data_IF_714881716155
#
_entry.id   IF_714881716155
#
_cell.length_a   1.000
_cell.length_b   1.000
_cell.length_c   1.000
_cell.angle_alpha   90.00
_cell.angle_beta   90.00
_cell.angle_gamma   90.00
#
_symmetry.space_group_name_H-M   'P 1'
#
loop_
_entity.id
_entity.type
_entity.pdbx_description
1 polymer ?
#
# COMPACT_ATOMS: atom_id res chain seq x y z
N UNK A 1 -8.45 -22.83 11.94
CA UNK A 1 -7.19 -22.79 11.29
C UNK A 1 -8.29 -23.16 10.11
N UNK A 2 -9.12 -24.16 9.28
CA UNK A 2 -9.52 -24.44 8.11
C UNK A 2 -10.89 -23.33 7.97
N UNK A 3 -11.29 -22.66 8.62
CA UNK A 3 -12.38 -21.66 8.38
C UNK A 3 -12.00 -20.36 7.99
N UNK A 4 -10.83 -20.19 8.70
CA UNK A 4 -9.77 -18.62 8.40
C UNK A 4 -9.64 -18.46 7.15
N UNK A 5 -8.90 -19.57 6.44
CA UNK A 5 -8.66 -19.90 4.70
C UNK A 5 -9.52 -20.04 4.19
N UNK A 6 -10.83 -20.80 4.67
CA UNK A 6 -11.94 -20.60 4.04
C UNK A 6 -12.56 -18.89 3.46
N UNK A 7 -12.70 -18.20 4.16
CA UNK A 7 -12.78 -16.90 4.79
C UNK A 7 -12.03 -15.98 3.89
N UNK A 8 -10.76 -16.18 3.82
CA UNK A 8 -9.85 -15.54 3.11
C UNK A 8 -10.21 -15.42 1.51
N UNK A 9 -10.52 -16.95 1.32
CA UNK A 9 -10.73 -17.64 0.35
C UNK A 9 -11.99 -17.32 -0.82
N UNK A 10 -12.91 -16.65 0.01
CA UNK A 10 -14.11 -16.02 -0.26
C UNK A 10 -14.05 -14.44 -0.45
N UNK A 11 -13.25 -14.05 0.39
CA UNK A 11 -12.47 -12.85 0.11
C UNK A 11 -11.96 -12.55 -1.59
N UNK A 12 -11.20 -13.29 -1.39
CA UNK A 12 -9.92 -13.36 -2.61
C UNK A 12 -10.72 -13.10 -3.80
N UNK A 13 -12.00 -14.19 -3.97
CA UNK A 13 -12.69 -14.59 -5.06
C UNK A 13 -13.45 -13.30 -5.35
N UNK A 14 -14.03 -12.47 -4.52
CA UNK A 14 -15.00 -11.28 -4.34
C UNK A 14 -14.23 -10.30 -5.01
N UNK A 15 -12.71 -9.90 -4.32
CA UNK A 15 -11.77 -8.92 -5.21
C UNK A 15 -11.36 -8.87 -6.95
N UNK A 16 -11.18 -10.83 -6.90
CA UNK A 16 -10.77 -10.18 -8.76
C UNK A 16 -12.36 -9.79 -9.20
N UNK A 17 -13.53 -9.71 -9.09
CA UNK A 17 -14.26 -9.25 -10.02
C UNK A 17 -14.23 -7.16 -9.00
N UNK A 18 -14.23 -6.88 -8.13
CA UNK A 18 -13.70 -5.98 -7.81
C UNK A 18 -12.91 -5.39 -8.99
N UNK A 19 -11.26 -5.62 -8.74
CA UNK A 19 -10.35 -5.04 -9.58
C UNK A 19 -10.74 -5.15 -10.93
N UNK A 20 -11.00 -6.31 -11.49
CA UNK A 20 -11.40 -6.47 -12.83
C UNK A 20 -12.39 -5.49 -13.29
N UNK A 21 -13.42 -4.91 -12.76
CA UNK A 21 -14.44 -3.84 -13.06
C UNK A 21 -13.99 -2.69 -12.61
N UNK A 22 -12.47 -1.76 -11.93
CA UNK A 22 -12.17 -1.16 -11.93
C UNK A 22 -11.18 -0.73 -12.83
N UNK A 23 -10.17 -1.71 -12.91
CA UNK A 23 -9.43 -1.50 -14.14
C UNK A 23 -10.08 -1.79 -15.53
N UNK A 24 -10.89 -2.23 -16.05
CA UNK A 24 -12.22 -1.83 -16.61
C UNK A 24 -12.43 -0.54 -17.13
N UNK A 25 -13.05 0.21 -15.74
CA UNK A 25 -13.70 1.45 -16.00
C UNK A 25 -12.46 2.41 -16.03
N UNK A 26 -11.53 2.06 -15.14
CA UNK A 26 -10.44 3.48 -15.18
C UNK A 26 -9.69 3.15 -16.77
N UNK A 27 -9.88 2.08 -17.33
CA UNK A 27 -9.16 2.02 -18.64
C UNK A 27 -9.90 2.41 -19.72
N UNK A 28 -11.21 2.65 -19.65
CA UNK A 28 -12.38 3.21 -20.45
C UNK A 28 -12.07 4.34 -20.58
N UNK A 29 -12.04 5.15 -19.03
CA UNK A 29 -12.30 6.51 -19.07
C UNK A 29 -11.51 7.32 -19.29
N UNK A 30 -10.07 6.58 -19.07
CA UNK A 30 -8.82 7.18 -19.45
C UNK A 30 -8.13 7.50 -20.96
N UNK A 31 -9.22 6.51 -21.81
CA UNK A 31 -9.57 6.79 -23.35
C UNK A 31 -10.29 7.60 -23.52
N UNK A 32 -10.94 7.96 -22.65
CA UNK A 32 -12.10 9.20 -23.55
C UNK A 32 -11.80 10.20 -23.80
N UNK A 33 -12.23 11.04 -24.88
CA UNK A 33 -12.50 12.51 -24.77
C UNK A 33 -13.69 12.62 -24.01
N UNK A 34 -13.33 13.65 -22.99
CA UNK A 34 -14.07 14.22 -21.93
C UNK A 34 -15.14 15.55 -21.92
N UNK A 35 -16.22 15.88 -22.29
CA UNK A 35 -16.87 17.17 -22.68
C UNK A 35 -16.76 17.77 -21.21
N UNK A 36 -16.17 19.63 -21.05
CA UNK A 36 -16.32 19.97 -19.72
C UNK A 36 -17.29 20.82 -19.94
N UNK A 37 -17.68 21.68 -19.13
CA UNK A 37 -18.91 22.17 -18.99
C UNK A 37 -19.31 24.00 -19.69
N UNK A 38 -17.85 24.29 -19.96
CA UNK A 38 -17.73 25.01 -20.98
C UNK A 38 -18.04 24.71 -22.28
N UNK A 39 -17.96 23.83 -22.63
CA UNK A 39 -18.20 23.01 -23.84
C UNK A 39 -17.35 22.60 -24.56
N UNK A 40 -15.56 22.94 -24.06
CA UNK A 40 -14.32 22.72 -24.37
C UNK A 40 -14.61 20.58 -24.22
N UNK A 41 -13.44 20.04 -24.56
CA UNK A 41 -13.23 19.19 -24.68
C UNK A 41 -11.78 18.58 -23.99
N UNK A 42 -11.57 17.56 -23.07
CA UNK A 42 -10.39 17.26 -22.15
C UNK A 42 -9.74 15.50 -22.31
N UNK A 43 -8.93 15.45 -22.87
CA UNK A 43 -8.40 14.13 -22.90
C UNK A 43 -8.42 12.96 -21.71
N UNK A 44 -9.75 11.96 -21.27
CA UNK A 44 -9.15 11.24 -19.97
C UNK A 44 -8.35 11.35 -19.25
N UNK A 45 -7.13 10.95 -19.81
CA UNK A 45 -5.58 10.39 -19.57
C UNK A 45 -5.18 11.93 -18.87
N UNK A 46 -5.56 13.13 -19.30
CA UNK A 46 -4.94 14.38 -18.56
C UNK A 46 -5.79 14.44 -17.21
N UNK A 47 -6.93 13.86 -17.18
CA UNK A 47 -7.52 13.70 -15.58
C UNK A 47 -7.16 12.42 -14.74
N UNK A 48 -7.16 11.06 -15.17
CA UNK A 48 -7.34 9.58 -14.31
C UNK A 48 -5.46 9.43 -14.67
N UNK A 49 -4.37 10.08 -15.27
CA UNK A 49 -2.95 10.02 -15.16
C UNK A 49 -2.21 10.28 -13.40
N UNK A 50 -2.63 11.80 -13.52
CA UNK A 50 -1.85 12.58 -11.89
C UNK A 50 -2.55 11.98 -11.07
N UNK A 51 -3.73 11.23 -10.30
CA UNK A 51 -4.64 10.74 -9.31
C UNK A 51 -3.76 9.23 -9.42
N UNK A 52 -3.51 8.83 -10.32
CA UNK A 52 -3.22 7.33 -10.43
C UNK A 52 -1.79 7.10 -10.11
N UNK A 53 -1.13 8.12 -10.66
CA UNK A 53 0.31 8.23 -10.25
C UNK A 53 1.09 8.42 -8.76
N UNK A 54 -0.18 9.64 -8.13
CA UNK A 54 -0.29 9.97 -6.67
C UNK A 54 -0.68 8.48 -5.65
N UNK A 55 -1.78 7.75 -6.51
CA UNK A 55 -2.20 6.34 -5.57
C UNK A 55 -0.85 5.55 -5.47
N UNK A 56 -0.21 5.06 -6.99
CA UNK A 56 0.80 4.39 -6.74
C UNK A 56 2.16 5.07 -5.44
N UNK A 57 2.60 6.29 -5.69
CA UNK A 57 3.25 6.41 -4.90
C UNK A 57 3.27 6.34 -3.60
N UNK A 58 2.24 6.77 -3.22
CA UNK A 58 1.24 6.58 -1.57
C UNK A 58 1.22 4.91 -1.25
N UNK A 59 0.66 4.49 -2.32
CA UNK A 59 0.67 2.71 -1.56
C UNK A 59 2.23 2.34 -2.05
N UNK A 60 2.91 2.65 -2.84
CA UNK A 60 4.05 1.70 -2.59
C UNK A 60 5.60 2.17 -2.62
N UNK A 61 5.11 3.66 -1.59
CA UNK A 61 6.28 4.26 -1.22
C UNK A 61 5.77 4.89 0.10
N UNK A 62 5.10 5.78 0.30
CA UNK A 62 4.74 6.41 1.28
C UNK A 62 4.13 5.27 2.52
N UNK A 63 3.31 5.14 2.49
CA UNK A 63 2.61 4.17 3.30
C UNK A 63 3.35 2.88 3.96
N UNK A 64 4.34 2.62 2.96
CA UNK A 64 5.37 1.81 3.39
C UNK A 64 6.22 2.37 4.23
N UNK A 65 7.29 3.51 4.11
CA UNK A 65 7.51 4.07 4.42
C UNK A 65 7.39 4.24 6.14
N UNK A 66 6.15 4.98 6.10
CA UNK A 66 5.39 5.43 7.14
C UNK A 66 4.99 3.93 8.04
N UNK A 67 4.64 2.37 7.47
CA UNK A 67 4.21 1.42 8.14
C UNK A 67 5.41 1.12 9.15
N UNK A 68 7.13 0.81 8.17
CA UNK A 68 7.86 0.64 8.63
C UNK A 68 8.36 1.80 9.84
N UNK A 69 8.14 2.77 9.90
CA UNK A 69 8.87 3.58 10.72
C UNK A 69 7.78 3.46 12.13
N UNK A 70 6.30 3.14 11.98
CA UNK A 70 5.34 3.09 13.07
C UNK A 70 5.48 1.34 13.44
N UNK A 71 5.74 0.59 12.76
CA UNK A 71 6.35 -0.91 13.24
C UNK A 71 7.67 -0.91 13.90
N UNK A 72 8.28 0.14 13.26
CA UNK A 72 9.87 0.08 14.34
C UNK A 72 9.77 0.49 15.50
N UNK A 73 8.92 2.07 15.54
CA UNK A 73 8.38 2.36 17.15
C UNK A 73 7.89 1.63 18.16
N UNK A 74 6.65 0.78 17.47
CA UNK A 74 5.85 -0.04 18.29
C UNK A 74 6.66 -1.23 18.53
N UNK A 75 7.90 -1.82 17.91
CA UNK A 75 8.59 -2.95 18.32
C UNK A 75 9.70 -2.42 19.61
N UNK A 76 10.10 -1.24 19.28
CA UNK A 76 10.91 -0.90 20.14
C UNK A 76 10.62 -0.48 21.44
N UNK A 77 9.12 0.15 21.31
CA UNK A 77 8.36 0.66 23.04
C UNK A 77 8.48 -0.81 23.43
N UNK A 78 7.70 -1.87 22.75
CA UNK A 78 7.56 -3.39 23.89
C UNK A 78 9.26 -4.01 24.23
N UNK A 79 10.23 -3.49 23.45
CA UNK A 79 11.08 -3.94 23.84
C UNK A 79 11.54 -3.52 25.22
N UNK A 80 11.82 -2.41 24.92
CA UNK A 80 12.23 -1.29 26.30
C UNK A 80 11.80 -1.25 27.14
N UNK A 81 10.46 -1.52 27.35
CA UNK A 81 9.31 -2.14 28.38
C UNK A 81 9.44 -3.80 28.72
N UNK A 82 10.56 -4.31 28.75
CA UNK A 82 11.00 -5.56 29.46
C UNK A 82 12.15 -5.22 30.19
N UNK A 83 12.43 -6.33 30.94
CA UNK A 83 13.36 -6.43 31.91
C UNK A 83 14.80 -6.37 31.46
N UNK A 84 15.08 -6.87 30.45
CA UNK A 84 16.02 -6.79 29.36
C UNK A 84 16.19 -6.24 28.06
N UNK A 85 15.39 -4.97 28.53
CA UNK A 85 14.63 -4.37 27.20
C UNK A 85 15.46 -3.65 26.45
N UNK A 86 16.85 -3.07 27.22
CA UNK A 86 17.98 -2.25 26.27
C UNK A 86 18.68 -2.93 25.48
N UNK A 87 19.18 -3.76 26.02
CA UNK A 87 19.80 -5.45 25.66
C UNK A 87 19.58 -5.81 24.36
N UNK A 88 17.66 -6.33 24.85
CA UNK A 88 16.92 -6.84 23.08
C UNK A 88 17.28 -5.62 22.45
N UNK A 89 16.78 -4.50 22.22
CA UNK A 89 16.74 -3.50 21.82
C UNK A 89 18.53 -3.14 20.80
N UNK A 90 19.02 -3.20 21.30
CA UNK A 90 20.63 -3.60 20.86
C UNK A 90 20.82 -4.83 19.64
N UNK A 91 20.42 -5.73 20.33
CA UNK A 91 20.49 -6.79 19.81
C UNK A 91 19.57 -6.66 18.49
N UNK A 92 18.36 -6.29 18.51
CA UNK A 92 17.47 -5.99 17.12
C UNK A 92 17.91 -5.19 15.95
N UNK A 93 18.50 -3.62 16.51
CA UNK A 93 19.10 -3.07 15.94
C UNK A 93 20.24 -3.77 15.25
N UNK A 94 21.19 -4.63 15.58
CA UNK A 94 22.24 -4.90 15.13
C UNK A 94 22.28 -6.16 13.77
N UNK A 95 20.51 -6.69 14.05
CA UNK A 95 20.49 -7.05 13.14
C UNK A 95 19.74 -6.74 11.97
N UNK A 96 19.18 -5.56 11.66
CA UNK A 96 19.09 -4.78 10.81
C UNK A 96 20.37 -4.11 9.85
N UNK A 97 21.60 -4.24 10.54
CA UNK A 97 22.71 -3.97 9.79
C UNK A 97 23.53 -5.15 9.26
N UNK A 98 23.40 -6.09 10.16
CA UNK A 98 23.82 -7.55 9.01
C UNK A 98 23.36 -7.66 7.52
N UNK A 99 22.09 -7.53 7.54
CA UNK A 99 21.27 -7.61 6.02
C UNK A 99 21.63 -6.28 5.17
N UNK A 100 22.02 -5.24 5.48
CA UNK A 100 22.24 -4.29 4.64
C UNK A 100 23.81 -4.57 4.02
N UNK A 101 24.95 -5.18 4.66
CA UNK A 101 26.07 -5.12 4.10
C UNK A 101 26.36 -6.57 3.33
N UNK A 102 25.18 -7.43 3.03
CA UNK A 102 25.67 -8.64 2.08
C UNK A 102 24.86 -8.00 0.53
#
# INVERSE_FOLDING_TARGET
ANHAAELVNRIRTDEAIHVAYLATTISELRSFTIKTEDGKTVPGGSIIDPVWNEMIEWHSVTQANFAREQSRENIMTRLKAKPNGPALAATFDSIEFQQAAE
#
